data_IF_141094118795
#
_entry.id   IF_141094118795
#
_cell.length_a   1.000
_cell.length_b   1.000
_cell.length_c   1.000
_cell.angle_alpha   90.00
_cell.angle_beta   90.00
_cell.angle_gamma   90.00
#
_symmetry.space_group_name_H-M   'P 1'
#
loop_
_entity.id
_entity.type
_entity.pdbx_description
1 polymer ?
#
# COMPACT_ATOMS: atom_id res chain seq x y z
N UNK A 1 -16.25 2.02 23.91
CA UNK A 1 -16.94 2.64 23.50
C UNK A 1 -15.94 3.19 22.52
N UNK A 2 -15.26 3.03 21.29
CA UNK A 2 -14.93 4.51 20.91
C UNK A 2 -15.89 4.75 19.27
N UNK A 3 -16.63 6.06 20.07
CA UNK A 3 -16.65 6.78 18.58
C UNK A 3 -16.06 6.98 17.54
N UNK A 4 -16.99 6.65 16.52
CA UNK A 4 -16.44 6.42 14.80
C UNK A 4 -17.01 8.28 14.62
N UNK A 5 -16.31 9.08 14.92
CA UNK A 5 -16.49 10.40 14.61
C UNK A 5 -16.02 10.64 12.57
N UNK A 6 -17.15 10.20 12.17
CA UNK A 6 -17.30 10.30 10.50
C UNK A 6 -18.31 11.95 10.90
N UNK A 7 -16.98 12.91 10.24
CA UNK A 7 -17.47 14.11 10.12
C UNK A 7 -17.81 14.10 8.59
N UNK A 8 -18.90 14.49 8.28
CA UNK A 8 -19.59 15.02 6.63
C UNK A 8 -18.96 15.70 6.30
N UNK A 9 -18.99 16.09 4.73
CA UNK A 9 -18.85 16.57 4.42
C UNK A 9 -19.46 17.82 4.07
N UNK A 10 -19.15 19.29 4.51
CA UNK A 10 -20.03 20.67 4.86
C UNK A 10 -19.28 21.32 4.14
N UNK A 11 -19.12 21.59 2.60
CA UNK A 11 -19.27 22.71 2.12
C UNK A 11 -18.48 24.10 2.95
N UNK A 12 -16.91 24.04 2.77
CA UNK A 12 -16.43 25.48 3.30
C UNK A 12 -15.44 25.35 2.38
N UNK A 13 -15.25 26.12 1.46
CA UNK A 13 -14.21 26.59 0.92
C UNK A 13 -12.73 26.71 1.41
N UNK A 14 -11.88 26.00 2.38
CA UNK A 14 -10.64 26.47 2.56
C UNK A 14 -9.45 25.56 2.06
N UNK A 15 -8.87 26.16 1.17
CA UNK A 15 -7.09 26.16 1.05
C UNK A 15 -6.48 25.03 0.56
N UNK A 16 -6.12 24.82 -0.29
CA UNK A 16 -4.97 24.32 -1.15
C UNK A 16 -4.09 23.64 -0.70
N UNK A 17 -4.02 24.04 0.81
CA UNK A 17 -2.63 23.73 1.43
C UNK A 17 -2.09 22.81 2.53
N UNK A 18 -3.54 22.10 2.71
CA UNK A 18 -3.23 21.43 3.84
C UNK A 18 -3.52 19.74 3.38
N UNK A 19 -3.68 19.53 1.74
CA UNK A 19 -3.79 18.33 0.90
C UNK A 19 -2.63 17.45 1.16
N UNK A 20 -1.52 17.45 1.28
CA UNK A 20 -0.39 16.86 0.94
C UNK A 20 -0.08 15.33 1.51
N UNK A 21 -0.25 15.78 2.78
CA UNK A 21 -0.43 14.79 4.38
C UNK A 21 -1.25 13.83 4.28
N UNK A 22 -2.91 14.44 3.77
CA UNK A 22 -3.95 13.04 3.56
C UNK A 22 -3.72 12.37 2.87
N UNK A 23 -3.58 12.70 1.52
CA UNK A 23 -3.05 11.99 0.34
C UNK A 23 -1.96 10.61 0.70
N UNK A 24 -0.99 11.15 1.63
CA UNK A 24 0.49 10.78 1.54
C UNK A 24 -0.07 9.11 3.03
N UNK A 25 -0.59 9.70 3.85
CA UNK A 25 -2.35 8.58 4.82
C UNK A 25 -2.39 7.69 3.96
N UNK A 26 -3.07 7.66 3.30
CA UNK A 26 -4.05 7.14 2.25
C UNK A 26 -3.09 6.05 1.66
N UNK A 27 -1.84 6.68 1.37
CA UNK A 27 -1.26 5.60 -0.03
C UNK A 27 -0.32 4.63 1.15
N UNK A 28 0.26 5.18 2.05
CA UNK A 28 0.70 4.31 3.33
C UNK A 28 -0.02 3.26 3.73
N UNK A 29 -1.17 3.69 4.26
CA UNK A 29 -2.29 2.44 4.90
C UNK A 29 -2.47 1.42 3.73
N UNK A 30 -3.28 1.84 2.45
CA UNK A 30 -3.29 1.48 0.97
C UNK A 30 -2.00 0.47 1.21
N UNK A 31 -0.85 0.60 0.85
CA UNK A 31 0.44 -0.32 1.00
C UNK A 31 0.80 -1.41 1.59
N UNK A 32 0.31 -1.01 3.17
CA UNK A 32 0.61 -1.55 4.84
C UNK A 32 -1.07 -2.96 4.09
N UNK A 33 -2.04 -2.71 3.74
CA UNK A 33 -2.95 -3.46 3.85
C UNK A 33 -3.09 -4.56 2.99
N UNK A 34 -2.35 -4.19 1.63
CA UNK A 34 -2.53 -4.84 0.18
C UNK A 34 -1.26 -6.06 0.80
N UNK A 35 -0.31 -5.52 1.19
CA UNK A 35 1.23 -6.32 1.33
C UNK A 35 1.23 -7.25 2.59
N UNK A 36 -0.18 -6.94 3.59
CA UNK A 36 -0.38 -6.97 5.15
C UNK A 36 1.02 -8.27 5.68
N UNK A 37 0.73 -9.92 5.17
CA UNK A 37 1.27 -10.63 5.64
C UNK A 37 1.17 -11.46 4.35
N UNK A 38 1.68 -10.91 2.85
CA UNK A 38 1.83 -12.04 1.88
C UNK A 38 2.93 -10.84 0.57
N UNK A 39 2.68 -11.71 -0.38
CA UNK A 39 3.16 -11.48 -1.65
C UNK A 39 2.33 -10.58 -2.62
N UNK A 40 2.28 -10.00 -3.04
CA UNK A 40 1.60 -9.04 -4.31
C UNK A 40 2.00 -9.09 -5.80
N UNK A 41 1.56 -9.35 -6.38
CA UNK A 41 2.15 -8.77 -7.91
C UNK A 41 2.37 -7.15 -8.23
N UNK A 42 3.43 -6.76 -8.65
CA UNK A 42 3.10 -5.39 -8.72
C UNK A 42 1.87 -4.64 -10.33
N UNK A 43 1.36 -5.56 -10.74
CA UNK A 43 0.96 -5.05 -11.77
C UNK A 43 -0.82 -4.68 -10.57
N UNK A 44 -0.69 -5.66 -9.79
CA UNK A 44 -2.47 -5.67 -9.11
C UNK A 44 -2.08 -4.30 -8.17
N UNK A 45 -1.12 -4.64 -7.73
CA UNK A 45 -0.60 -2.77 -6.21
C UNK A 45 -1.32 -1.52 -7.51
N UNK A 46 -0.42 -1.65 -8.69
CA UNK A 46 -0.59 -0.75 -9.04
C UNK A 46 -2.14 -0.67 -9.97
N UNK A 47 -3.18 -1.16 -10.31
CA UNK A 47 -4.52 -1.60 -10.85
C UNK A 47 -4.89 -1.39 -9.86
N UNK A 48 -5.07 -1.85 -8.24
CA UNK A 48 -5.66 -1.38 -6.97
C UNK A 48 -5.58 0.43 -6.80
N UNK A 49 -4.00 0.62 -6.88
CA UNK A 49 -3.96 2.01 -7.15
C UNK A 49 -4.44 2.84 -7.54
N UNK A 50 -4.45 2.73 -8.93
CA UNK A 50 -4.77 3.50 -9.88
C UNK A 50 -6.62 3.63 -9.79
N UNK A 51 -7.12 2.67 -8.96
CA UNK A 51 -8.75 2.33 -8.49
C UNK A 51 -9.25 3.00 -7.50
N UNK A 52 -8.24 3.37 -6.50
CA UNK A 52 -7.89 4.24 -5.78
C UNK A 52 -7.25 5.63 -5.45
N UNK A 53 -7.73 5.81 -7.02
CA UNK A 53 -7.11 7.73 -7.38
C UNK A 53 -5.40 7.63 -6.81
N UNK A 54 -4.73 6.71 -6.50
CA UNK A 54 -3.48 6.92 -5.72
C UNK A 54 -2.51 6.63 -7.50
N UNK A 55 -1.56 7.95 -7.39
CA UNK A 55 -0.75 8.08 -8.07
C UNK A 55 0.53 7.16 -7.85
N UNK A 56 1.28 6.50 -8.97
CA UNK A 56 1.75 5.69 -9.57
C UNK A 56 3.38 6.14 -8.69
N UNK A 57 3.63 7.56 -9.07
CA UNK A 57 4.68 8.07 -8.01
C UNK A 57 4.68 8.06 -6.47
N UNK A 58 3.26 8.50 -5.72
CA UNK A 58 3.40 8.64 -4.61
C UNK A 58 3.19 6.88 -3.87
N UNK A 59 2.54 5.91 -4.88
CA UNK A 59 3.13 4.70 -4.38
C UNK A 59 4.30 4.11 -4.39
N UNK A 60 5.56 4.25 -5.35
CA UNK A 60 6.99 4.21 -5.43
C UNK A 60 7.45 4.89 -4.30
N UNK A 61 7.08 6.09 -3.70
CA UNK A 61 7.29 6.65 -2.94
C UNK A 61 7.65 6.13 -1.58
N UNK A 62 5.99 5.93 -1.36
CA UNK A 62 5.88 4.94 0.03
C UNK A 62 6.46 3.63 0.15
N UNK A 63 6.25 3.07 -0.95
CA UNK A 63 7.18 1.68 -1.27
C UNK A 63 8.65 1.99 -0.68
N UNK A 64 9.50 2.91 -1.06
CA UNK A 64 10.75 3.59 -0.48
C UNK A 64 10.26 3.60 1.09
N UNK A 65 9.73 4.10 1.61
CA UNK A 65 9.39 4.67 3.12
C UNK A 65 9.02 3.32 3.78
N UNK A 66 8.47 2.58 3.14
CA UNK A 66 7.83 1.14 3.91
C UNK A 66 8.95 0.12 3.81
N UNK A 67 9.57 0.18 3.04
CA UNK A 67 10.72 -0.59 2.64
C UNK A 67 10.69 -2.08 2.06
N UNK A 68 9.52 -1.70 1.50
CA UNK A 68 8.77 -2.92 0.49
C UNK A 68 9.73 -3.56 0.02
N UNK A 69 10.07 -5.10 -0.55
CA UNK A 69 10.99 -5.31 -1.03
C UNK A 69 10.00 -6.39 -2.44
N UNK A 70 11.05 -6.34 -3.83
CA UNK A 70 10.66 -7.07 -4.28
C UNK A 70 11.46 -8.62 -4.70
N UNK A 71 10.37 -9.59 -5.16
CA UNK A 71 11.15 -11.24 -5.54
C UNK A 71 11.04 -11.35 -6.38
N UNK A 72 11.54 -11.48 -7.64
CA UNK A 72 11.85 -12.64 -8.77
C UNK A 72 11.29 -14.07 -8.73
N UNK A 73 9.96 -14.09 -9.36
CA UNK A 73 9.70 -15.54 -9.67
C UNK A 73 9.78 -15.88 -10.75
N UNK A 74 10.47 -16.88 -11.34
CA UNK A 74 10.34 -17.48 -12.55
C UNK A 74 9.33 -18.70 -12.61
N UNK A 75 8.19 -18.72 -13.40
CA UNK A 75 7.32 -19.97 -13.13
C UNK A 75 7.60 -20.85 -14.48
N UNK A 76 7.16 -22.07 -14.35
CA UNK A 76 7.90 -22.89 -15.15
C UNK A 76 7.06 -22.87 -16.37
N UNK A 77 6.26 -22.20 -16.80
CA UNK A 77 5.70 -21.85 -18.15
C UNK A 77 6.80 -20.82 -19.13
N UNK A 78 7.49 -19.83 -18.25
CA UNK A 78 8.21 -18.90 -18.83
C UNK A 78 7.66 -17.67 -18.60
N UNK A 79 6.46 -17.94 -17.62
CA UNK A 79 5.98 -16.65 -17.38
C UNK A 79 7.00 -15.92 -15.78
N UNK A 80 7.08 -14.50 -16.14
CA UNK A 80 7.68 -14.10 -14.87
C UNK A 80 7.44 -13.07 -14.49
N UNK A 81 7.02 -13.36 -12.69
CA UNK A 81 6.10 -12.54 -11.89
C UNK A 81 7.16 -11.73 -10.77
N UNK A 82 6.91 -11.06 -10.26
CA UNK A 82 7.34 -9.56 -9.51
C UNK A 82 6.43 -9.42 -8.52
N UNK A 83 6.58 -10.05 -7.27
CA UNK A 83 5.91 -9.98 -6.31
C UNK A 83 6.84 -8.96 -5.69
N UNK A 84 5.68 -8.20 -4.78
CA UNK A 84 5.98 -6.94 -3.70
C UNK A 84 5.65 -7.80 -2.45
N UNK A 85 6.69 -7.28 -1.17
CA UNK A 85 6.42 -7.90 -0.40
C UNK A 85 7.19 -6.60 1.31
N UNK A 86 6.38 -6.79 2.44
CA UNK A 86 7.24 -6.54 3.72
C UNK A 86 7.85 -7.07 4.46
N UNK A 87 9.24 -7.10 4.14
CA UNK A 87 10.24 -7.76 5.26
C UNK A 87 9.55 -8.35 6.73
N UNK A 88 9.12 -7.37 7.30
CA UNK A 88 8.68 -6.58 8.83
C UNK A 88 7.77 -7.77 8.74
N UNK A 89 6.99 -7.90 7.92
CA UNK A 89 5.52 -8.60 8.42
C UNK A 89 5.43 -10.19 8.18
N UNK A 90 6.23 -10.33 6.99
CA UNK A 90 6.35 -11.72 6.06
C UNK A 90 7.19 -12.44 7.51
N UNK A 91 8.37 -11.39 7.78
CA UNK A 91 8.99 -12.60 9.10
C UNK A 91 8.22 -12.57 10.72
N UNK A 92 7.20 -11.65 10.79
CA UNK A 92 6.76 -11.86 11.48
C UNK A 92 5.53 -13.05 11.96
N UNK A 93 5.09 -13.36 10.06
CA UNK A 93 4.48 -14.58 10.45
C UNK A 93 5.22 -15.92 10.52
N UNK A 94 6.14 -16.32 10.34
CA UNK A 94 7.08 -17.06 10.00
C UNK A 94 7.50 -17.67 11.89
N UNK A 95 8.12 -16.23 12.68
CA UNK A 95 8.76 -16.44 13.55
C UNK A 95 7.64 -16.72 14.60
N UNK A 96 6.32 -17.02 14.68
CA UNK A 96 5.22 -16.47 15.39
C UNK A 96 5.01 -18.36 15.40
N UNK A 97 5.00 -18.87 14.00
CA UNK A 97 4.61 -20.30 13.87
C UNK A 97 5.82 -21.56 14.34
N UNK A 98 6.23 -20.96 15.49
CA UNK A 98 7.60 -22.35 16.58
C UNK A 98 7.05 -21.60 17.59
#
# INVERSE_FOLDING_TARGET
MCVYVIHAYSNIGIFCSFVPLFLRLEAVMFLEDILKDGFMDYKKVYELAEENGIKKTEVKRQKALLGVKSVHVDGEEGGTLWLWFIPKNVWKRYSQTQ
#
